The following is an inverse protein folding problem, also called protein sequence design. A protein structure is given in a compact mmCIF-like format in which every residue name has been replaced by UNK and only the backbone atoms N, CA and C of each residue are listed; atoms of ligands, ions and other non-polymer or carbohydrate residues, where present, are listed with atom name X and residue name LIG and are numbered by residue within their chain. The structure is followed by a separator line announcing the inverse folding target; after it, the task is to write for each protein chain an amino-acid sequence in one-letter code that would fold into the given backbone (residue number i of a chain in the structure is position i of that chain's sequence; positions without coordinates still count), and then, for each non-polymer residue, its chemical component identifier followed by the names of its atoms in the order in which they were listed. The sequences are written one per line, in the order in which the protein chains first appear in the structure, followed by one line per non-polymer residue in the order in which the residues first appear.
data_IF_139995243606
#
_entry.id   IF_139995243606
#
_cell.length_a   1.000
_cell.length_b   1.000
_cell.length_c   1.000
_cell.angle_alpha   90.00
_cell.angle_beta   90.00
_cell.angle_gamma   90.00
#
_symmetry.space_group_name_H-M   'P 1'
#
loop_
_entity.id
_entity.type
_entity.pdbx_description
1 polymer ?
#
# COMPACT_ATOMS: atom_id res chain seq x y z
N UNK A 1 -9.98 -10.40 -52.14
CA UNK A 1 -10.62 -9.37 -50.64
C UNK A 1 -9.93 -9.19 -49.45
N UNK A 2 -9.08 -8.71 -49.06
CA UNK A 2 -8.43 -8.88 -47.49
C UNK A 2 -9.45 -8.35 -46.58
N UNK A 3 -9.76 -8.94 -45.68
CA UNK A 3 -10.62 -8.79 -44.76
C UNK A 3 -9.77 -7.81 -43.49
N UNK A 4 -10.60 -6.87 -43.14
CA UNK A 4 -10.02 -5.98 -41.98
C UNK A 4 -10.09 -6.48 -40.97
N UNK A 5 -10.09 -7.95 -39.89
CA UNK A 5 -10.83 -7.50 -38.73
C UNK A 5 -10.09 -6.45 -38.01
N UNK A 6 -10.95 -5.41 -37.07
CA UNK A 6 -10.51 -4.74 -36.21
C UNK A 6 -9.82 -5.84 -34.80
N UNK A 7 -8.00 -5.68 -34.80
CA UNK A 7 -8.13 -6.60 -33.77
C UNK A 7 -8.00 -5.76 -32.47
N UNK A 8 -9.17 -5.69 -31.55
CA UNK A 8 -9.21 -5.30 -30.59
C UNK A 8 -7.95 -5.59 -29.78
N UNK A 9 -7.12 -4.94 -29.45
CA UNK A 9 -6.35 -5.28 -28.37
C UNK A 9 -6.55 -5.32 -27.12
N UNK A 10 -6.85 -6.23 -26.86
CA UNK A 10 -7.68 -6.48 -25.64
C UNK A 10 -6.20 -6.63 -24.27
N UNK A 11 -6.48 -4.78 -23.97
CA UNK A 11 -5.72 -4.82 -22.83
C UNK A 11 -5.36 -5.75 -21.43
N UNK A 12 -4.52 -6.57 -21.35
CA UNK A 12 -4.41 -7.35 -21.00
C UNK A 12 -3.88 -6.54 -19.72
N UNK A 13 -4.71 -7.05 -18.45
CA UNK A 13 -4.62 -6.93 -17.02
C UNK A 13 -3.60 -7.21 -16.55
N UNK A 14 -2.70 -6.55 -15.27
CA UNK A 14 -2.08 -6.99 -14.42
C UNK A 14 -2.92 -7.58 -13.58
N UNK A 15 -2.74 -8.86 -13.28
CA UNK A 15 -3.03 -9.90 -12.16
C UNK A 15 -3.00 -10.53 -10.96
N UNK A 16 -3.57 -10.37 -9.92
CA UNK A 16 -2.74 -11.41 -8.64
C UNK A 16 -4.51 -11.50 -8.04
N UNK A 17 -4.26 -12.68 -7.13
CA UNK A 17 -5.36 -12.96 -6.19
C UNK A 17 -5.28 -12.06 -5.19
N UNK A 18 -4.69 -11.15 -4.63
CA UNK A 18 -5.12 -9.98 -3.81
C UNK A 18 -4.01 -8.74 -3.92
N UNK A 19 -4.57 -7.39 -3.82
CA UNK A 19 -3.81 -6.66 -4.08
C UNK A 19 -3.99 -5.78 -2.47
N UNK A 20 -2.68 -5.59 -1.93
CA UNK A 20 -2.45 -5.25 -0.26
C UNK A 20 -1.81 -3.75 -0.81
N UNK A 21 -2.21 -2.79 0.39
CA UNK A 21 -1.48 -1.63 0.45
C UNK A 21 -0.06 -2.03 1.29
N UNK A 22 1.14 -1.63 0.95
CA UNK A 22 2.46 -1.73 1.36
C UNK A 22 2.53 0.08 1.72
N UNK A 23 1.81 0.88 1.81
CA UNK A 23 1.47 2.29 2.29
C UNK A 23 2.86 3.26 1.93
N UNK A 24 3.06 3.95 2.82
CA UNK A 24 3.96 5.29 2.77
C UNK A 24 2.72 6.87 2.78
N UNK A 25 1.42 5.57 2.67
CA UNK A 25 0.54 6.73 3.35
C UNK A 25 -1.08 6.22 2.85
N UNK A 26 -2.52 6.92 3.28
CA UNK A 26 -3.76 6.44 3.06
C UNK A 26 -4.01 6.32 1.20
N UNK A 27 -3.27 7.02 0.39
CA UNK A 27 -3.41 7.52 -1.20
C UNK A 27 -3.85 5.90 -1.63
N UNK A 28 -2.54 4.97 -1.44
CA UNK A 28 -2.91 3.45 -1.62
C UNK A 28 -4.31 3.06 -1.26
N UNK A 29 -4.34 3.17 -0.33
CA UNK A 29 -5.44 1.88 0.09
C UNK A 29 -7.18 2.49 0.07
N UNK A 30 -7.21 3.94 -0.02
CA UNK A 30 -7.86 4.87 -1.29
C UNK A 30 -8.52 4.56 -2.37
N UNK A 31 -7.24 4.22 -3.12
CA UNK A 31 -7.30 4.08 -4.89
C UNK A 31 -7.62 2.47 -4.62
N UNK A 32 -6.90 1.71 -4.22
CA UNK A 32 -7.52 0.29 -3.88
C UNK A 32 -8.91 -0.03 -3.88
N UNK A 33 -9.35 0.76 -2.56
CA UNK A 33 -10.65 0.44 -2.19
C UNK A 33 -11.55 1.52 -3.25
N UNK A 34 -11.75 2.02 -4.20
CA UNK A 34 -12.11 3.23 -5.21
C UNK A 34 -12.51 2.42 -6.21
N UNK A 35 -11.31 1.41 -6.60
CA UNK A 35 -11.36 0.13 -7.88
C UNK A 35 -11.53 -0.84 -7.36
N UNK A 36 -12.32 -1.43 -6.24
CA UNK A 36 -12.42 -2.73 -6.01
C UNK A 36 -11.40 -3.35 -6.14
N UNK A 37 -9.90 -3.32 -5.88
CA UNK A 37 -9.21 -4.04 -5.60
C UNK A 37 -8.99 -4.92 -4.16
N UNK A 38 -9.62 -3.46 -3.12
CA UNK A 38 -9.14 -3.91 -2.35
C UNK A 38 -9.76 -4.73 -1.43
N UNK A 39 -10.21 -6.05 -1.32
CA UNK A 39 -10.94 -7.30 -0.66
C UNK A 39 -10.58 -7.15 0.65
N UNK A 40 -10.17 -7.04 1.62
CA UNK A 40 -9.53 -6.49 3.19
C UNK A 40 -9.50 -5.42 3.64
N UNK A 41 -9.45 -4.85 5.04
CA UNK A 41 -8.45 -3.43 5.22
C UNK A 41 -7.28 -4.25 5.90
N UNK A 42 -5.95 -3.74 5.58
CA UNK A 42 -4.95 -3.93 6.32
C UNK A 42 -4.69 -2.96 7.34
N UNK A 43 -3.72 -3.87 8.45
CA UNK A 43 -3.79 -2.80 9.41
C UNK A 43 -3.16 -1.20 9.12
N UNK A 44 -1.96 -1.87 8.14
CA UNK A 44 -1.25 -0.74 7.38
C UNK A 44 -2.19 0.15 6.49
N UNK A 45 -3.62 0.65 5.75
CA UNK A 45 -4.21 1.02 5.39
C UNK A 45 -4.58 2.72 5.38
N UNK A 46 -4.25 2.87 7.22
CA UNK A 46 -3.88 4.52 6.97
C UNK A 46 -3.13 4.78 8.47
N UNK A 47 -2.02 4.11 8.54
CA UNK A 47 -0.72 4.58 9.12
C UNK A 47 0.45 5.37 8.10
N UNK A 48 0.93 6.23 8.31
CA UNK A 48 2.13 6.45 7.82
C UNK A 48 3.49 6.65 8.60
N UNK A 49 4.55 7.55 7.79
CA UNK A 49 5.59 7.51 8.44
C UNK A 49 6.73 6.58 9.15
N UNK A 50 6.37 5.22 8.23
CA UNK A 50 7.70 4.14 9.00
C UNK A 50 7.71 3.83 7.32
N UNK A 51 8.88 2.67 7.36
CA UNK A 51 9.64 1.91 6.88
C UNK A 51 9.28 1.08 5.92
N UNK A 52 9.57 0.01 5.05
CA UNK A 52 8.86 -1.21 4.59
C UNK A 52 9.44 -2.10 6.00
N UNK A 53 10.99 -2.29 6.17
CA UNK A 53 11.09 -3.12 7.11
C UNK A 53 9.82 -3.17 8.64
N UNK A 54 9.63 -1.66 9.15
CA UNK A 54 8.69 -2.21 9.63
C UNK A 54 7.55 -3.01 9.58
N UNK A 55 7.47 -3.18 8.36
CA UNK A 55 6.22 -4.11 7.67
C UNK A 55 6.93 -5.52 8.02
N UNK A 56 8.13 -5.81 7.48
CA UNK A 56 8.27 -6.74 7.67
C UNK A 56 8.77 -7.34 9.41
N UNK A 57 9.45 -6.47 9.96
CA UNK A 57 9.77 -6.78 11.63
C UNK A 57 8.21 -7.26 12.35
N UNK A 58 7.08 -6.67 11.76
CA UNK A 58 5.80 -6.81 12.08
C UNK A 58 5.00 -8.35 11.62
N UNK A 59 5.48 -8.78 10.80
CA UNK A 59 5.88 -10.16 10.52
C UNK A 59 6.82 -11.37 10.86
N UNK A 60 7.71 -11.03 11.29
CA UNK A 60 9.15 -11.47 11.81
C UNK A 60 8.49 -11.50 13.57
N UNK A 61 7.88 -10.97 14.33
CA UNK A 61 7.78 -10.61 15.39
C UNK A 61 6.02 -11.12 15.94
N UNK A 62 5.67 -11.46 14.86
CA UNK A 62 3.74 -11.66 15.19
C UNK A 62 3.55 -10.36 15.75
N UNK A 63 3.23 -9.01 15.01
CA UNK A 63 2.77 -8.50 15.73
C UNK A 63 2.94 -7.64 17.07
N UNK A 64 3.70 -8.43 17.81
CA UNK A 64 3.71 -8.51 19.42
C UNK A 64 4.58 -6.95 19.67
N UNK A 65 5.63 -6.12 18.98
CA UNK A 65 5.64 -4.77 18.81
C UNK A 65 5.14 -3.50 18.73
N UNK A 66 4.30 -4.26 17.94
CA UNK A 66 3.21 -2.70 16.98
C UNK A 66 2.39 -1.98 18.05
N UNK A 67 2.55 -0.66 18.00
CA UNK A 67 2.55 0.24 18.77
C UNK A 67 2.55 -0.09 20.46
N UNK A 68 3.10 -0.69 21.36
CA UNK A 68 3.55 -1.37 22.59
C UNK A 68 3.82 -0.55 23.02
N UNK A 69 4.40 0.80 22.68
CA UNK A 69 4.65 1.99 23.51
C UNK A 69 4.68 3.42 22.51
N UNK A 70 3.58 3.90 22.68
CA UNK A 70 3.19 5.34 22.09
C UNK A 70 2.84 6.66 22.86
N UNK A 71 2.55 7.36 21.71
CA UNK A 71 2.91 8.68 22.62
C UNK A 71 1.62 9.45 21.67
N UNK A 72 1.30 10.77 22.22
CA UNK A 72 -0.14 10.82 21.60
C UNK A 72 1.24 12.27 20.63
N UNK A 73 1.20 12.99 19.81
CA UNK A 73 1.84 13.83 18.96
C UNK A 73 0.72 15.03 18.18
N UNK A 74 1.48 16.41 18.08
CA UNK A 74 0.89 17.29 17.85
C UNK A 74 0.00 17.21 15.89
N UNK A 75 -1.19 17.23 16.58
CA UNK A 75 -2.25 16.60 15.41
C UNK A 75 -2.68 18.41 14.81
N UNK A 76 -2.87 18.28 13.51
CA UNK A 76 -3.39 19.39 12.67
C UNK A 76 -5.01 19.08 12.60
N UNK A 77 -5.50 17.77 12.75
CA UNK A 77 -7.00 17.35 12.41
C UNK A 77 -7.46 17.38 13.51
N UNK A 78 -8.82 17.22 13.51
CA UNK A 78 -10.16 16.78 14.18
C UNK A 78 -9.85 15.52 15.15
N UNK A 79 -8.98 14.89 15.13
CA UNK A 79 -8.54 13.38 15.04
C UNK A 79 -7.43 13.55 16.30
N UNK A 80 -6.79 12.61 17.04
CA UNK A 80 -5.41 12.45 17.69
C UNK A 80 -4.68 11.81 17.12
N UNK A 81 -3.10 12.08 16.86
CA UNK A 81 -2.29 11.65 16.35
C UNK A 81 -1.18 10.77 17.22
N UNK A 82 -1.18 9.73 16.65
CA UNK A 82 -0.89 9.13 18.19
C UNK A 82 0.46 8.45 16.91
N UNK A 83 1.89 7.78 17.49
CA UNK A 83 2.71 7.54 17.27
C UNK A 83 3.40 6.57 18.07
N UNK A 84 3.68 5.53 17.14
CA UNK A 84 4.29 4.28 18.10
C UNK A 84 6.04 4.91 18.09
N UNK A 85 6.72 4.35 18.86
CA UNK A 85 7.98 5.11 19.70
C UNK A 85 9.16 4.26 19.48
N UNK A 86 8.86 3.02 18.40
CA UNK A 86 10.33 2.40 18.35
C UNK A 86 10.31 2.80 16.96
N UNK A 87 9.38 2.89 15.80
CA UNK A 87 9.81 3.31 14.66
C UNK A 87 9.00 4.24 13.94
N UNK A 88 8.43 5.60 14.54
CA UNK A 88 7.78 6.26 14.09
C UNK A 88 6.55 6.90 13.46
N UNK A 89 5.90 5.41 13.11
CA UNK A 89 4.98 4.66 12.67
C UNK A 89 4.02 5.80 13.19
N UNK A 90 2.73 6.49 12.58
CA UNK A 90 1.56 6.82 13.02
C UNK A 90 0.21 6.82 12.75
N UNK A 91 -0.48 6.55 13.65
CA UNK A 91 -2.08 6.78 13.16
C UNK A 91 -2.42 8.06 13.39
N UNK A 92 -3.11 8.79 12.12
CA UNK A 92 -3.89 10.01 12.15
C UNK A 92 -5.36 10.18 11.97
N UNK A 93 -5.64 8.49 12.49
CA UNK A 93 -7.06 8.46 12.00
C UNK A 93 -8.07 7.88 12.85
N UNK A 94 -7.56 7.25 13.73
CA UNK A 94 -8.23 6.02 14.43
C UNK A 94 -8.29 6.54 16.10
N UNK A 95 -7.91 7.59 16.34
CA UNK A 95 -8.16 8.01 17.69
C UNK A 95 -8.99 9.53 18.39
N UNK A 96 -9.92 9.85 18.75
CA UNK A 96 -10.84 10.59 19.00
C UNK A 96 -10.39 11.67 20.00
N UNK A 97 -10.59 13.07 20.03
CA UNK A 97 -10.59 14.04 21.28
C UNK A 97 -11.67 13.29 22.32
N UNK A 98 -12.72 12.87 21.73
CA UNK A 98 -13.89 12.77 22.91
C UNK A 98 -14.00 11.72 24.10
N UNK A 99 -12.73 10.94 23.67
CA UNK A 99 -12.52 10.07 24.49
C UNK A 99 -11.24 9.97 24.61
N UNK A 100 -10.64 8.94 26.03
CA UNK A 100 -9.36 9.20 26.81
C UNK A 100 -8.29 7.91 25.40
N UNK A 101 -7.15 8.40 25.68
CA UNK A 101 -6.12 8.32 24.84
C UNK A 101 -5.77 6.21 25.22
N UNK A 102 -6.25 5.82 25.91
CA UNK A 102 -6.35 4.15 26.85
C UNK A 102 -7.21 3.85 25.89
N UNK A 103 -8.79 4.37 26.07
CA UNK A 103 -10.12 3.40 25.60
C UNK A 103 -9.62 3.31 24.04
N UNK A 104 -9.06 4.62 23.73
CA UNK A 104 -8.88 4.55 21.83
C UNK A 104 -7.89 3.56 21.50
N UNK A 105 -6.66 3.50 22.56
CA UNK A 105 -5.39 2.51 22.33
C UNK A 105 -6.17 1.06 22.24
N UNK A 106 -6.42 0.54 22.77
CA UNK A 106 -7.06 -1.05 23.29
C UNK A 106 -8.54 -1.17 22.23
N UNK A 107 -9.00 -0.51 21.90
CA UNK A 107 -9.79 -0.68 20.73
C UNK A 107 -8.92 -0.67 19.46
N UNK A 108 -8.06 0.34 19.50
CA UNK A 108 -7.35 0.28 18.09
C UNK A 108 -6.57 -0.80 17.98
N UNK A 109 -5.76 -0.93 18.88
CA UNK A 109 -4.84 -2.58 18.56
C UNK A 109 -5.23 -3.92 18.95
N UNK A 110 -6.81 -3.57 19.49
CA UNK A 110 -7.56 -5.11 19.25
C UNK A 110 -8.13 -4.85 17.55
N UNK A 111 -8.12 -4.21 17.34
CA UNK A 111 -8.90 -3.78 15.60
C UNK A 111 -7.71 -4.23 14.89
N UNK A 112 -6.74 -3.84 15.30
CA UNK A 112 -5.30 -4.01 13.72
C UNK A 112 -4.82 -5.31 14.29
N UNK A 113 -4.54 -5.84 15.40
CA UNK A 113 -4.22 -7.22 15.60
C UNK A 113 -4.85 -8.49 14.56
N UNK A 114 -6.98 -8.22 14.83
CA UNK A 114 -7.40 -8.81 14.05
C UNK A 114 -6.92 -8.86 12.25
N UNK A 115 -6.74 -7.69 12.17
CA UNK A 115 -6.60 -6.98 10.67
C UNK A 115 -5.36 -7.37 10.08
N UNK A 116 -4.18 -7.54 11.33
CA UNK A 116 -3.15 -8.36 10.94
C UNK A 116 -3.07 -10.13 10.61
N UNK A 117 -4.13 -10.57 10.93
CA UNK A 117 -4.22 -11.80 11.50
C UNK A 117 -4.94 -12.18 10.00
N UNK A 118 -6.08 -10.96 9.71
CA UNK A 118 -6.45 -11.48 8.17
C UNK A 118 -6.26 -11.24 7.28
N UNK A 119 -4.74 -10.17 7.30
CA UNK A 119 -3.54 -9.99 6.09
C UNK A 119 -3.11 -11.39 6.33
N UNK A 120 -2.52 -11.99 7.18
CA UNK A 120 -1.66 -13.46 7.19
C UNK A 120 -2.52 -14.14 6.24
N UNK A 121 -3.86 -14.55 6.94
CA UNK A 121 -4.75 -15.74 6.20
C UNK A 121 -4.56 -14.95 4.09
N UNK A 122 -5.08 -13.75 4.57
CA UNK A 122 -5.37 -13.99 2.99
C UNK A 122 -3.56 -13.95 1.75
N UNK A 123 -2.68 -13.49 2.81
CA UNK A 123 -0.97 -13.85 1.52
C UNK A 123 -1.03 -15.21 2.09
N UNK A 124 -1.67 -15.95 2.66
CA UNK A 124 -1.10 -17.28 3.10
C UNK A 124 -2.26 -18.27 1.60
N UNK A 125 -3.21 -17.57 1.18
CA UNK A 125 -4.34 -18.34 0.77
C UNK A 125 -4.13 -18.22 -0.69
N UNK A 126 -3.26 -17.24 -1.10
CA UNK A 126 -2.60 -16.89 -2.52
C UNK A 126 -1.15 -17.58 -3.01
N UNK A 127 -1.60 -17.30 -4.43
CA UNK A 127 -0.62 -18.02 -4.83
C UNK A 127 0.34 -17.00 -5.64
N UNK A 128 -0.50 -15.72 -5.88
CA UNK A 128 0.24 -14.14 -6.55
C UNK A 128 -0.14 -13.33 -5.66
N UNK A 129 0.84 -12.38 -4.76
CA UNK A 129 0.15 -11.44 -4.14
C UNK A 129 1.34 -10.06 -4.83
N UNK A 130 0.19 -8.87 -4.39
CA UNK A 130 0.70 -8.09 -5.13
C UNK A 130 0.61 -6.92 -4.14
N UNK A 131 1.44 -6.58 -3.60
CA UNK A 131 1.59 -4.72 -2.88
C UNK A 131 1.71 -3.52 -3.77
N UNK A 132 1.16 -2.67 -3.18
CA UNK A 132 1.07 -1.35 -3.83
C UNK A 132 1.71 -0.09 -2.80
N UNK A 133 2.76 0.87 -3.41
CA UNK A 133 2.95 1.51 -2.56
C UNK A 133 3.18 3.02 -3.05
N UNK A 134 3.39 3.95 -2.09
CA UNK A 134 3.93 5.49 -2.86
C UNK A 134 5.17 5.54 -2.08
N UNK A 135 6.33 5.64 -2.35
CA UNK A 135 7.97 5.05 -1.37
C UNK A 135 8.79 5.57 -2.57
N UNK A 136 9.13 6.76 -1.81
CA UNK A 136 10.76 6.81 -2.41
C UNK A 136 11.90 6.27 -1.73
N UNK A 137 11.73 5.07 -1.34
CA UNK A 137 13.18 4.18 -1.11
C UNK A 137 13.78 3.50 -2.60
N UNK A 138 14.93 3.16 -2.31
CA UNK A 138 15.90 2.81 -3.26
C UNK A 138 15.31 1.24 -3.36
N UNK A 139 15.88 0.86 -4.58
CA UNK A 139 15.49 -0.83 -4.96
C UNK A 139 16.07 -1.98 -4.43
N UNK A 140 16.95 -1.52 -3.41
CA UNK A 140 17.37 -2.71 -2.58
C UNK A 140 16.67 -3.08 -1.54
N UNK A 141 15.79 -1.79 -1.02
CA UNK A 141 14.81 -2.04 0.38
C UNK A 141 13.34 -3.05 -0.11
N UNK A 142 13.17 -2.65 -1.64
CA UNK A 142 11.87 -2.76 -2.11
C UNK A 142 12.32 -4.74 -2.46
N UNK A 143 13.59 -4.77 -3.10
CA UNK A 143 13.70 -6.12 -2.88
C UNK A 143 14.10 -6.97 -1.46
N UNK A 144 14.65 -6.29 -0.93
CA UNK A 144 14.71 -6.79 0.58
C UNK A 144 13.03 -6.89 1.69
N UNK A 145 12.43 -6.06 1.05
CA UNK A 145 11.43 -6.29 1.22
C UNK A 145 10.29 -7.72 0.72
N UNK A 146 10.79 -7.81 -0.61
CA UNK A 146 9.62 -8.73 -1.13
C UNK A 146 10.49 -10.07 -1.09
N UNK A 147 11.53 -10.27 -0.24
CA UNK A 147 12.31 -11.28 0.11
C UNK A 147 11.94 -11.67 1.79
N UNK A 148 11.70 -10.65 2.35
CA UNK A 148 11.13 -10.91 3.49
C UNK A 148 9.63 -11.53 3.34
N UNK A 149 8.92 -10.83 2.44
CA UNK A 149 7.55 -11.61 2.31
C UNK A 149 7.55 -12.90 2.05
N UNK A 150 8.44 -13.00 0.98
CA UNK A 150 8.61 -14.76 0.42
C UNK A 150 9.30 -15.73 1.47
N UNK A 151 9.65 -15.43 2.47
CA UNK A 151 10.33 -16.10 3.76
C UNK A 151 8.72 -16.64 4.51
N UNK A 152 8.24 -15.51 4.97
CA UNK A 152 7.33 -15.62 5.11
C UNK A 152 6.09 -16.69 5.02
N UNK A 153 5.57 -16.40 3.31
CA UNK A 153 4.77 -17.30 2.88
C UNK A 153 5.91 -17.69 1.41
N UNK A 154 5.80 -18.85 0.83
CA UNK A 154 6.55 -18.91 -0.18
C UNK A 154 5.65 -19.00 -1.74
N UNK A 155 5.46 -17.82 -2.35
CA UNK A 155 4.37 -17.31 -3.70
C UNK A 155 5.32 -16.54 -4.39
N UNK A 156 4.43 -16.07 -5.53
CA UNK A 156 4.78 -14.95 -6.33
C UNK A 156 4.43 -13.75 -5.36
N UNK A 157 5.52 -13.34 -5.58
CA UNK A 157 5.38 -11.43 -5.13
C UNK A 157 5.24 -10.67 -6.45
N UNK A 158 4.56 -9.47 -6.31
CA UNK A 158 4.66 -8.29 -7.11
C UNK A 158 4.85 -7.11 -6.26
N UNK A 159 5.30 -6.08 -6.25
CA UNK A 159 5.78 -4.96 -5.84
C UNK A 159 5.57 -3.95 -7.06
N UNK A 160 4.18 -2.41 -6.85
CA UNK A 160 3.72 -2.25 -7.47
C UNK A 160 4.11 -0.76 -6.82
N UNK A 161 5.34 0.05 -7.26
CA UNK A 161 6.06 1.57 -6.45
C UNK A 161 5.26 2.58 -7.66
N UNK A 162 4.39 3.63 -6.66
CA UNK A 162 4.40 4.69 -7.59
C UNK A 162 5.56 6.11 -7.07
N UNK A 163 6.05 6.54 -7.99
CA UNK A 163 7.45 7.34 -7.42
C UNK A 163 6.85 8.26 -7.87
N UNK A 164 6.94 9.69 -6.42
CA UNK A 164 6.70 10.90 -7.04
C UNK A 164 8.14 11.41 -8.05
N UNK A 165 7.92 12.39 -9.33
CA UNK A 165 8.88 13.03 -9.37
C UNK A 165 8.22 14.41 -10.03
N UNK A 166 8.71 15.69 -9.26
CA UNK A 166 8.15 16.90 -9.72
C UNK A 166 8.04 17.03 -11.31
N UNK A 167 9.85 16.53 -11.83
CA UNK A 167 10.64 17.16 -13.03
C UNK A 167 9.84 15.94 -14.14
N UNK A 168 9.27 15.33 -13.69
CA UNK A 168 8.85 13.89 -14.57
C UNK A 168 7.28 14.54 -15.64
N UNK A 169 7.73 14.73 -17.06
CA UNK A 169 6.54 15.90 -17.65
C UNK A 169 5.29 14.71 -18.59
N UNK A 170 6.02 13.06 -18.31
CA UNK A 170 5.30 11.63 -18.70
C UNK A 170 5.86 10.77 -17.63
N UNK A 171 4.77 9.97 -17.63
CA UNK A 171 5.04 9.04 -16.37
C UNK A 171 5.53 7.60 -17.51
N UNK A 172 6.59 7.24 -16.84
CA UNK A 172 7.52 6.51 -16.91
C UNK A 172 7.34 5.28 -16.38
N UNK A 173 7.41 3.74 -17.10
CA UNK A 173 7.46 2.91 -16.14
C UNK A 173 8.53 1.78 -16.10
N UNK A 174 9.06 1.47 -15.37
CA UNK A 174 9.98 0.29 -15.18
C UNK A 174 9.77 -0.78 -14.52
N UNK A 175 10.17 -2.32 -15.09
CA UNK A 175 10.03 -3.57 -14.09
C UNK A 175 11.12 -4.20 -14.50
N UNK A 176 11.53 -4.82 -12.88
CA UNK A 176 12.70 -5.56 -12.87
C UNK A 176 12.14 -7.15 -12.16
N UNK A 177 12.78 -7.87 -11.78
CA UNK A 177 12.84 -9.36 -11.51
C UNK A 177 13.97 -9.49 -11.07
N UNK A 178 13.60 -10.61 -9.47
CA UNK A 178 14.32 -10.87 -8.61
C UNK A 178 14.32 -12.12 -8.30
N UNK A 179 15.13 -13.42 -9.44
CA UNK A 179 14.69 -14.31 -9.72
C UNK A 179 13.33 -14.89 -10.07
N UNK A 180 12.74 -15.82 -9.91
CA UNK A 180 11.35 -16.04 -10.72
C UNK A 180 9.98 -15.92 -10.13
N UNK A 181 10.18 -15.44 -8.89
CA UNK A 181 9.19 -15.26 -8.24
C UNK A 181 8.87 -13.62 -7.57
N UNK A 182 9.92 -13.09 -7.94
CA UNK A 182 9.71 -11.67 -7.25
C UNK A 182 9.76 -10.63 -8.70
N UNK A 183 8.69 -10.25 -8.50
CA UNK A 183 8.69 -8.94 -9.31
C UNK A 183 8.47 -7.63 -8.94
N UNK A 184 8.85 -6.39 -9.84
CA UNK A 184 8.83 -4.92 -9.34
C UNK A 184 8.20 -4.29 -10.43
N UNK A 185 7.21 -3.54 -10.26
CA UNK A 185 6.80 -2.50 -11.25
C UNK A 185 6.95 -1.24 -10.88
N UNK A 186 7.28 -0.30 -11.47
CA UNK A 186 7.62 1.34 -11.14
C UNK A 186 7.19 2.37 -12.09
N UNK A 187 5.96 2.76 -11.64
CA UNK A 187 5.37 3.79 -12.50
C UNK A 187 6.30 5.29 -11.67
N UNK A 188 6.59 6.08 -12.68
CA UNK A 188 7.54 7.49 -12.21
C UNK A 188 6.65 8.49 -13.09
N UNK A 189 6.12 9.38 -12.39
CA UNK A 189 5.80 10.74 -12.57
C UNK A 189 5.23 11.66 -11.50
N UNK A 190 4.97 13.13 -12.15
CA UNK A 190 4.84 13.42 -10.88
C UNK A 190 3.58 13.64 -10.32
N UNK A 191 3.23 12.97 -9.15
CA UNK A 191 2.20 12.77 -8.51
C UNK A 191 1.62 14.12 -7.62
N UNK A 192 1.78 15.34 -7.99
CA UNK A 192 1.16 16.01 -7.15
C UNK A 192 -0.38 16.24 -8.17
N UNK A 193 -1.30 16.82 -7.46
CA UNK A 193 -2.47 16.86 -7.73
C UNK A 193 -2.34 18.14 -8.52
N UNK A 194 -3.48 18.17 -9.99
CA UNK A 194 -3.63 18.98 -10.61
C UNK A 194 -4.28 20.57 -10.34
N UNK A 195 -4.69 20.90 -9.22
CA UNK A 195 -4.97 21.90 -8.35
C UNK A 195 -3.67 22.38 -7.24
N UNK A 196 -2.89 21.44 -7.62
CA UNK A 196 -1.45 22.22 -6.72
C UNK A 196 -2.19 21.53 -5.15
N UNK A 197 -1.08 21.57 -4.37
CA UNK A 197 -0.79 21.32 -2.71
C UNK A 197 -2.11 21.91 -2.14
N UNK A 198 -2.19 23.16 -2.18
CA UNK A 198 -3.21 24.41 -1.17
C UNK A 198 -4.49 23.48 -1.24
N UNK A 199 -4.83 22.44 -1.85
CA UNK A 199 -6.25 21.78 -2.21
C UNK A 199 -6.54 20.85 -1.27
N UNK A 200 -7.12 20.94 -0.99
CA UNK A 200 -7.94 20.68 0.40
C UNK A 200 -7.51 18.83 0.43
N UNK A 201 -8.04 18.27 -1.04
CA UNK A 201 -7.86 17.08 -1.75
C UNK A 201 -5.98 16.42 -2.57
N UNK A 202 -5.29 17.51 -2.12
CA UNK A 202 -4.00 17.64 -2.70
C UNK A 202 -2.99 15.70 -2.32
N UNK A 203 -3.77 15.08 -1.46
CA UNK A 203 -3.26 14.16 -0.71
C UNK A 203 -3.37 12.99 -1.86
N UNK A 204 -4.76 12.89 -2.80
CA UNK A 204 -5.03 12.15 -3.75
C UNK A 204 -3.63 12.09 -5.05
N UNK A 205 -3.09 13.43 -5.05
CA UNK A 205 -1.76 13.14 -6.32
C UNK A 205 -2.24 13.46 -7.45
N UNK A 206 -1.82 12.81 -8.50
CA UNK A 206 -1.93 12.79 -9.89
C UNK A 206 -3.29 11.72 -10.48
N UNK A 207 -4.79 12.18 -9.85
CA UNK A 207 -5.88 11.39 -9.64
C UNK A 207 -5.88 10.44 -11.49
N UNK A 208 -5.61 11.31 -12.41
CA UNK A 208 -6.08 10.79 -13.92
C UNK A 208 -4.70 9.70 -14.17
N UNK A 209 -3.56 10.31 -13.59
CA UNK A 209 -2.72 8.60 -13.72
C UNK A 209 -2.87 7.76 -12.20
N UNK A 210 -3.13 7.60 -11.23
CA UNK A 210 -3.80 6.47 -10.46
C UNK A 210 -4.86 6.03 -11.19
N UNK A 211 -5.52 6.63 -11.96
CA UNK A 211 -6.64 5.39 -12.62
C UNK A 211 -6.14 5.37 -13.84
N UNK A 212 -5.58 5.45 -14.22
CA UNK A 212 -4.74 4.86 -15.41
C UNK A 212 -4.22 3.73 -15.03
N UNK A 213 -3.57 3.35 -14.22
CA UNK A 213 -2.64 2.44 -12.86
C UNK A 213 -3.54 1.38 -12.35
N UNK A 214 -4.72 2.20 -12.03
CA UNK A 214 -5.28 1.26 -11.09
C UNK A 214 -6.52 0.62 -12.25
N UNK A 215 -7.06 0.96 -12.97
CA UNK A 215 -7.72 0.47 -13.99
C UNK A 215 -6.74 -0.43 -15.02
N UNK A 216 -5.68 -1.01 -15.20
CA UNK A 216 -4.85 -1.39 -15.65
C UNK A 216 -4.98 -3.19 -14.74
N UNK A 217 -4.89 -2.64 -13.35
CA UNK A 217 -5.08 -3.95 -12.60
C UNK A 217 -6.52 -4.76 -12.60
N UNK A 218 -6.43 -5.96 -12.38
CA UNK A 218 -7.32 -6.77 -11.92
C UNK A 218 -7.51 -8.07 -10.46
N UNK A 219 -8.18 -8.30 -10.20
CA UNK A 219 -8.20 -9.58 -8.92
C UNK A 219 -8.23 -10.41 -10.52
N UNK A 220 -7.30 -11.81 -9.85
CA UNK A 220 -7.72 -12.87 -10.09
C UNK A 220 -8.70 -13.55 -9.94
N UNK A 221 -9.50 -14.39 -10.84
CA UNK A 221 -10.87 -15.07 -10.78
C UNK A 221 -10.69 -16.13 -10.22
N UNK A 222 -10.99 -16.41 -8.59
CA UNK A 222 -11.00 -17.79 -8.01
C UNK A 222 -11.79 -18.39 -8.40
N UNK A 223 -11.10 -19.80 -9.20
CA UNK A 223 -12.17 -20.87 -9.93
C UNK A 223 -12.43 -21.80 -8.68
#
# INVERSE_FOLDING_TARGET
MIDFLPFFKRHTRFRADVFISAGGGCKVAFYLRKFKLRTFSSPFDWLGLYALSDINACFEEDFANFFKEYEEVFSTTNKRWVRDRQNGMRSMHDFSFEESLECGYERFITQKRRRFENLKHHIKASKHICFVSCRQDNYAEFEKFLKQMQIFHHAKYTLINIRHDLNCKEMKKVELEWGEKLHFIEYLFNDTHKKGEAYKRAWLGNTKLWHKIMRSLSLEKRS
#
